data_IF_209775019112
#
_entry.id   IF_209775019112
#
_cell.length_a   1.000
_cell.length_b   1.000
_cell.length_c   1.000
_cell.angle_alpha   90.00
_cell.angle_beta   90.00
_cell.angle_gamma   90.00
#
_symmetry.space_group_name_H-M   'P 1'
#
loop_
_entity.id
_entity.type
_entity.pdbx_description
1 polymer ?
#
# COMPACT_ATOMS: atom_id res chain seq x y z
N UNK A 1 26.75 -29.02 23.59
CA UNK A 1 25.56 -28.61 22.66
C UNK A 1 25.31 -27.09 22.08
N UNK A 2 25.42 -26.60 21.09
CA UNK A 2 25.75 -24.83 20.75
C UNK A 2 24.60 -24.64 20.56
N UNK A 3 23.97 -23.32 21.30
CA UNK A 3 22.62 -22.39 20.72
C UNK A 3 22.58 -21.92 19.53
N UNK A 4 22.08 -22.29 18.37
CA UNK A 4 21.69 -21.55 17.32
C UNK A 4 21.15 -20.16 17.12
N UNK A 5 21.86 -19.24 17.41
CA UNK A 5 21.64 -17.81 17.27
C UNK A 5 20.92 -17.77 16.01
N UNK A 6 19.40 -17.93 16.02
CA UNK A 6 18.69 -17.31 14.58
C UNK A 6 19.21 -16.27 14.37
N UNK A 7 20.07 -16.01 13.33
CA UNK A 7 20.70 -14.48 12.83
C UNK A 7 19.25 -14.07 12.36
N UNK A 8 18.90 -12.66 13.28
CA UNK A 8 18.36 -11.75 12.58
C UNK A 8 18.42 -11.12 11.14
N UNK A 9 17.72 -11.42 10.45
CA UNK A 9 17.97 -11.16 8.77
C UNK A 9 18.58 -9.73 9.49
N UNK A 10 19.62 -9.16 8.91
CA UNK A 10 20.11 -7.67 9.14
C UNK A 10 18.96 -6.37 8.41
N UNK A 11 18.80 -5.74 9.74
CA UNK A 11 18.00 -4.93 9.00
C UNK A 11 18.27 -3.77 7.86
N UNK A 12 18.20 -4.28 6.81
CA UNK A 12 18.34 -2.76 5.63
C UNK A 12 18.46 -1.46 6.28
N UNK A 13 18.47 -0.92 7.07
CA UNK A 13 18.81 0.27 7.55
C UNK A 13 19.14 1.36 6.32
N UNK A 14 18.58 1.48 5.53
CA UNK A 14 18.90 2.93 5.07
C UNK A 14 18.20 3.50 3.61
N UNK A 15 17.75 2.74 3.16
CA UNK A 15 17.13 3.03 1.48
C UNK A 15 15.20 3.19 1.88
N UNK A 16 15.02 3.30 2.66
CA UNK A 16 13.67 3.51 3.15
C UNK A 16 12.93 4.25 3.08
N UNK A 17 13.51 5.60 3.73
CA UNK A 17 13.03 6.84 3.50
C UNK A 17 13.59 7.24 1.64
N UNK A 18 13.95 6.59 1.08
CA UNK A 18 14.42 7.25 -0.49
C UNK A 18 13.06 6.63 -1.37
N UNK A 19 12.21 5.42 -0.71
CA UNK A 19 11.28 5.05 -1.68
C UNK A 19 9.98 5.82 -1.35
N UNK A 20 10.27 7.17 -0.32
CA UNK A 20 9.01 7.87 -0.10
C UNK A 20 9.48 9.19 -0.22
N UNK A 21 8.45 10.36 -0.74
CA UNK A 21 8.38 11.33 -0.74
C UNK A 21 8.47 12.40 0.10
N UNK A 22 8.70 13.60 0.48
CA UNK A 22 8.73 14.50 1.51
C UNK A 22 7.50 14.52 2.10
N UNK A 23 6.63 14.66 0.92
CA UNK A 23 4.87 14.75 1.17
C UNK A 23 4.41 13.70 1.90
N UNK A 24 4.58 12.68 1.02
CA UNK A 24 3.94 11.06 1.81
C UNK A 24 4.79 11.18 3.30
N UNK A 25 6.01 11.61 3.53
CA UNK A 25 6.52 11.24 4.92
C UNK A 25 5.85 12.20 6.10
N UNK A 26 5.39 13.42 5.32
CA UNK A 26 5.03 14.49 6.10
C UNK A 26 3.21 13.58 6.16
N UNK A 27 2.49 13.40 5.22
CA UNK A 27 1.13 12.89 5.68
C UNK A 27 0.97 11.54 6.16
N UNK A 28 2.16 10.65 6.35
CA UNK A 28 2.39 9.50 6.78
C UNK A 28 2.88 9.73 8.74
N UNK A 29 3.26 11.08 8.56
CA UNK A 29 3.64 11.35 10.18
C UNK A 29 2.25 11.98 10.85
N UNK A 30 1.34 13.05 9.61
CA UNK A 30 0.30 13.39 10.18
C UNK A 30 -0.70 12.41 10.63
N UNK A 31 -0.75 11.02 9.52
CA UNK A 31 -1.78 10.25 9.74
C UNK A 31 -1.33 8.99 11.32
N UNK A 32 0.16 9.28 11.27
CA UNK A 32 0.46 8.37 12.50
C UNK A 32 0.42 9.15 13.97
N UNK A 33 0.00 10.59 13.96
CA UNK A 33 -0.47 11.41 14.82
C UNK A 33 -2.10 11.83 15.49
N UNK A 34 -2.54 11.08 14.34
CA UNK A 34 -4.37 11.20 14.31
C UNK A 34 -4.54 9.84 14.81
N UNK A 35 -3.53 9.11 14.76
CA UNK A 35 -4.00 6.98 14.91
C UNK A 35 -3.59 7.36 16.87
N UNK A 36 -2.12 7.70 17.01
CA UNK A 36 -1.75 7.50 18.12
C UNK A 36 -1.91 8.91 19.56
N UNK A 37 -3.05 8.14 19.91
CA UNK A 37 -3.95 9.12 21.17
C UNK A 37 -3.43 9.47 21.98
N UNK A 38 -2.52 8.60 22.91
CA UNK A 38 -2.02 8.75 24.09
C UNK A 38 -0.76 9.79 23.58
N UNK A 39 -0.17 9.64 22.59
CA UNK A 39 1.02 10.38 22.32
C UNK A 39 2.20 9.85 22.50
N UNK A 40 1.87 8.46 22.81
CA UNK A 40 3.61 7.60 23.22
C UNK A 40 4.44 7.44 22.44
N UNK A 41 4.31 7.38 21.25
CA UNK A 41 4.64 7.14 19.67
C UNK A 41 4.76 6.17 19.40
N UNK A 42 3.84 5.01 20.07
CA UNK A 42 3.54 4.06 19.54
C UNK A 42 2.03 3.71 19.00
N UNK A 43 1.82 3.02 18.25
CA UNK A 43 0.47 2.31 17.89
C UNK A 43 0.13 0.86 18.69
N UNK A 44 -1.06 1.37 19.80
CA UNK A 44 -1.57 0.92 19.92
C UNK A 44 -3.16 -0.16 19.45
N UNK A 45 -3.17 -1.59 19.98
CA UNK A 45 -4.75 -1.85 19.53
C UNK A 45 -5.85 -1.27 19.90
N UNK A 46 -5.75 -0.31 21.04
CA UNK A 46 -6.86 0.73 21.44
C UNK A 46 -6.83 1.90 20.41
N UNK A 47 -5.53 2.29 20.38
CA UNK A 47 -5.66 3.61 19.20
C UNK A 47 -6.51 3.22 17.83
N UNK A 48 -5.72 2.13 17.12
CA UNK A 48 -6.37 1.48 15.75
C UNK A 48 -7.68 1.17 16.13
N UNK A 49 -8.16 0.65 17.03
CA UNK A 49 -9.56 0.63 16.88
C UNK A 49 -10.82 1.66 17.40
N UNK A 50 -10.31 2.49 17.99
CA UNK A 50 -10.75 3.70 18.53
C UNK A 50 -11.01 4.70 16.99
N UNK A 51 -9.79 4.37 16.40
CA UNK A 51 -10.12 5.20 14.82
C UNK A 51 -10.71 4.63 14.05
N UNK A 52 -10.98 3.43 13.83
CA UNK A 52 -11.28 2.63 13.14
C UNK A 52 -13.25 2.91 13.62
N UNK A 53 -13.44 2.36 14.78
CA UNK A 53 -14.67 2.64 14.94
C UNK A 53 -14.69 4.24 14.09
N UNK A 54 -14.15 5.23 14.74
CA UNK A 54 -14.33 6.53 14.21
C UNK A 54 -14.75 6.92 13.09
N UNK A 55 -14.36 5.86 11.99
CA UNK A 55 -14.90 5.77 10.48
C UNK A 55 -15.54 5.04 10.28
N UNK A 56 -16.61 4.38 10.91
CA UNK A 56 -17.15 3.23 10.72
C UNK A 56 -16.76 1.65 10.15
N UNK A 57 -15.61 1.61 10.58
CA UNK A 57 -14.89 0.69 9.79
C UNK A 57 -15.17 -0.91 10.58
N UNK A 58 -15.19 -2.15 9.90
CA UNK A 58 -16.31 -2.92 10.37
C UNK A 58 -15.36 -3.96 10.82
N UNK A 59 -13.53 -3.90 11.16
CA UNK A 59 -12.99 -4.46 11.35
C UNK A 59 -13.62 -4.80 13.44
N UNK A 60 -12.98 -6.40 13.65
CA UNK A 60 -12.99 -7.00 14.92
C UNK A 60 -11.70 -6.60 16.07
N UNK A 61 -11.82 -6.68 17.05
CA UNK A 61 -10.31 -6.67 17.60
C UNK A 61 -9.67 -7.62 17.74
N UNK A 62 -9.73 -8.52 17.22
CA UNK A 62 -9.24 -9.94 16.61
C UNK A 62 -8.26 -9.54 15.69
N UNK A 63 -9.04 -9.25 14.75
CA UNK A 63 -8.60 -8.91 12.90
C UNK A 63 -7.80 -7.68 13.51
N UNK A 64 -8.04 -6.48 14.44
CA UNK A 64 -7.23 -5.43 14.77
C UNK A 64 -5.73 -5.77 15.35
N UNK A 65 -5.61 -6.73 16.39
CA UNK A 65 -4.87 -7.48 16.79
C UNK A 65 -3.94 -8.21 15.89
N UNK A 66 -4.34 -8.91 15.11
CA UNK A 66 -3.90 -9.67 13.64
C UNK A 66 -3.08 -8.62 12.78
N UNK A 67 -3.25 -7.54 12.38
CA UNK A 67 -3.07 -6.61 12.34
C UNK A 67 -1.52 -5.73 12.46
N UNK A 68 -1.71 -5.51 13.97
CA UNK A 68 -0.88 -5.21 15.12
C UNK A 68 0.57 -6.25 14.79
N UNK A 69 -0.46 -7.15 14.91
CA UNK A 69 0.91 -8.61 15.65
C UNK A 69 1.44 -8.71 14.08
N UNK A 70 1.29 -8.08 12.83
CA UNK A 70 1.83 -8.49 11.52
C UNK A 70 3.23 -7.38 11.09
N UNK A 71 3.31 -6.70 12.31
CA UNK A 71 4.07 -5.11 12.55
C UNK A 71 5.06 -6.16 13.28
N UNK A 72 4.98 -5.30 14.35
CA UNK A 72 5.69 -5.65 15.48
C UNK A 72 4.92 -5.57 17.07
N UNK A 73 4.74 -5.87 18.28
CA UNK A 73 4.26 -5.15 19.94
C UNK A 73 4.40 -3.79 19.44
N UNK A 74 3.57 -3.27 19.63
CA UNK A 74 3.53 -1.93 19.48
C UNK A 74 4.23 -0.69 18.60
N UNK A 75 3.88 -0.95 17.17
CA UNK A 75 4.96 -0.30 16.52
C UNK A 75 5.06 1.32 16.39
N UNK A 76 6.32 1.60 16.57
CA UNK A 76 6.46 3.04 16.26
C UNK A 76 6.52 3.36 14.70
N UNK A 77 6.08 5.30 15.07
CA UNK A 77 6.17 5.54 13.50
C UNK A 77 7.54 4.79 12.75
N UNK A 78 8.66 4.35 13.24
CA UNK A 78 9.97 4.16 12.22
C UNK A 78 9.39 2.78 12.08
N UNK A 79 9.31 1.93 12.50
CA UNK A 79 8.60 0.09 12.29
C UNK A 79 7.74 0.86 11.34
N UNK A 80 6.46 1.61 11.14
CA UNK A 80 5.46 1.75 10.23
C UNK A 80 5.67 2.15 9.13
N UNK A 81 6.99 3.02 8.66
CA UNK A 81 7.69 3.55 7.54
C UNK A 81 8.54 2.35 6.69
N UNK A 82 9.32 1.79 8.05
CA UNK A 82 10.38 0.47 7.48
C UNK A 82 9.23 -0.53 6.75
N UNK A 83 7.98 -0.85 7.30
CA UNK A 83 6.95 -1.82 6.35
C UNK A 83 6.63 -1.22 5.12
N UNK A 84 6.15 -0.11 5.19
CA UNK A 84 5.43 0.60 4.41
C UNK A 84 6.47 0.35 2.80
N UNK A 85 7.79 1.04 3.26
CA UNK A 85 8.29 1.25 2.32
C UNK A 85 9.42 -0.54 1.75
N UNK A 86 9.14 -1.41 2.50
CA UNK A 86 9.06 -2.91 2.11
C UNK A 86 8.50 -3.24 1.21
N UNK A 87 7.40 -3.15 1.75
CA UNK A 87 6.56 -3.18 0.79
C UNK A 87 6.52 -2.54 -0.75
N UNK A 88 6.89 -1.11 -0.81
CA UNK A 88 7.07 -0.80 -1.46
C UNK A 88 8.26 -1.05 -2.58
N UNK A 89 9.37 -2.07 -2.07
CA UNK A 89 10.13 -2.39 -2.87
C UNK A 89 10.02 -3.41 -3.16
N UNK A 90 9.14 -4.50 -3.07
CA UNK A 90 8.35 -5.86 -3.26
C UNK A 90 7.63 -4.58 -4.49
N UNK A 91 7.05 -4.54 -4.93
CA UNK A 91 6.40 -3.91 -6.15
C UNK A 91 7.24 -3.35 -7.54
N UNK A 92 7.52 -3.85 -8.45
CA UNK A 92 8.28 -3.76 -9.59
C UNK A 92 8.18 -2.47 -10.29
N UNK A 93 9.02 -2.05 -11.04
CA UNK A 93 9.40 -0.60 -11.01
C UNK A 93 8.05 -0.16 -12.17
N UNK A 94 7.75 0.87 -12.23
CA UNK A 94 6.67 1.52 -12.45
C UNK A 94 6.83 1.08 -14.15
N UNK A 95 8.26 0.75 -14.46
CA UNK A 95 8.60 0.82 -16.40
C UNK A 95 8.40 -0.51 -16.61
N UNK A 96 8.37 -1.96 -15.35
CA UNK A 96 8.15 -2.81 -15.21
C UNK A 96 6.71 -3.19 -15.89
N UNK A 97 6.41 -2.35 -15.18
CA UNK A 97 4.51 -2.29 -14.69
C UNK A 97 3.49 -2.16 -15.64
N UNK A 98 4.06 -1.23 -16.26
CA UNK A 98 3.92 -0.26 -17.38
C UNK A 98 4.45 -1.62 -19.12
N UNK A 99 5.29 -1.74 -18.91
CA UNK A 99 5.62 -2.83 -19.58
C UNK A 99 4.92 -4.20 -19.77
N UNK A 100 4.45 -4.56 -18.50
CA UNK A 100 3.37 -6.00 -18.36
C UNK A 100 2.13 -5.01 -18.20
N UNK A 101 1.35 -3.74 -18.81
CA UNK A 101 0.02 -3.72 -19.07
C UNK A 101 0.52 -3.45 -20.88
N UNK A 102 1.41 -3.09 -21.73
CA UNK A 102 1.65 -3.35 -22.87
C UNK A 102 1.28 -4.59 -23.73
N UNK A 103 1.11 -5.43 -22.87
CA UNK A 103 0.40 -6.75 -23.47
C UNK A 103 -0.94 -6.68 -24.16
N UNK A 104 -1.50 -5.97 -23.34
CA UNK A 104 -2.81 -5.64 -23.77
C UNK A 104 -3.05 -3.91 -24.67
N UNK A 105 -2.35 -3.40 -25.16
CA UNK A 105 -2.16 -2.14 -25.51
C UNK A 105 -1.88 -2.75 -27.03
N UNK A 106 -2.42 -3.12 -28.09
CA UNK A 106 -1.61 -3.38 -29.40
C UNK A 106 -1.43 -1.94 -30.23
N UNK A 107 -2.52 -0.72 -29.83
CA UNK A 107 -1.78 0.77 -30.67
C UNK A 107 -1.01 1.37 -29.97
N UNK A 108 -0.50 0.59 -28.41
CA UNK A 108 0.49 1.45 -27.69
C UNK A 108 0.25 2.92 -27.31
N UNK A 109 -0.91 3.00 -27.16
CA UNK A 109 -1.52 4.52 -27.11
C UNK A 109 -1.69 4.75 -25.22
N UNK A 110 -1.67 3.93 -24.83
CA UNK A 110 -1.45 3.72 -23.32
C UNK A 110 -2.95 3.81 -22.45
N UNK A 111 -3.63 3.15 -22.80
CA UNK A 111 -5.45 2.89 -22.82
C UNK A 111 -5.40 1.55 -22.64
N UNK A 112 -6.38 0.99 -21.96
CA UNK A 112 -7.10 -0.52 -21.74
C UNK A 112 -8.25 -0.25 -21.75
N UNK A 113 -8.94 -1.20 -22.39
CA UNK A 113 -10.42 -1.01 -21.84
C UNK A 113 -10.64 -1.28 -20.55
N UNK A 114 -11.70 -0.78 -19.74
CA UNK A 114 -11.87 -0.76 -18.48
C UNK A 114 -12.34 -2.25 -18.24
N UNK A 115 -13.32 -2.81 -18.38
CA UNK A 115 -14.40 -4.07 -18.86
C UNK A 115 -13.28 -5.02 -18.85
N UNK A 116 -12.57 -5.47 -19.93
CA UNK A 116 -11.60 -5.56 -20.30
C UNK A 116 -10.54 -6.42 -18.84
N UNK A 117 -9.95 -4.84 -18.55
CA UNK A 117 -9.20 -5.23 -17.00
C UNK A 117 -9.54 -5.27 -15.89
N UNK A 118 -10.74 -4.88 -15.61
CA UNK A 118 -11.77 -5.59 -14.49
C UNK A 118 -12.09 -7.24 -14.63
N UNK A 119 -12.61 -7.30 -15.54
CA UNK A 119 -12.56 -9.14 -15.97
C UNK A 119 -11.63 -9.79 -15.68
N UNK A 120 -10.03 -9.09 -16.04
CA UNK A 120 -8.99 -9.45 -16.11
C UNK A 120 -8.71 -9.75 -14.74
N UNK A 121 -8.48 -8.78 -14.23
CA UNK A 121 -8.32 -8.55 -12.48
C UNK A 121 -8.98 -9.43 -11.47
N UNK A 122 -9.99 -9.41 -12.06
CA UNK A 122 -11.33 -10.02 -10.79
C UNK A 122 -11.64 -11.69 -10.80
N UNK A 123 -11.03 -11.94 -12.33
CA UNK A 123 -11.08 -13.78 -12.66
C UNK A 123 -9.89 -14.11 -13.16
N UNK A 124 -8.80 -13.54 -12.95
CA UNK A 124 -7.34 -14.37 -13.44
C UNK A 124 -6.12 -14.27 -12.49
N UNK A 125 -5.36 -14.93 -12.85
CA UNK A 125 -4.14 -15.02 -11.63
C UNK A 125 -4.58 -14.76 -9.98
N UNK A 126 -4.26 -13.78 -10.05
CA UNK A 126 -4.88 -13.66 -8.41
C UNK A 126 -5.76 -12.26 -7.79
N UNK A 127 -6.88 -13.19 -8.24
CA UNK A 127 -8.20 -12.06 -7.99
C UNK A 127 -8.80 -11.08 -7.13
N UNK A 128 -8.19 -9.93 -7.55
CA UNK A 128 -8.93 -8.89 -6.34
C UNK A 128 -10.33 -8.77 -6.26
N UNK A 129 -10.74 -8.31 -5.34
CA UNK A 129 -12.13 -7.93 -5.58
C UNK A 129 -12.76 -6.56 -6.40
N UNK A 130 -13.79 -6.60 -6.63
CA UNK A 130 -14.56 -5.19 -7.58
C UNK A 130 -14.27 -3.83 -6.67
N UNK A 131 -14.90 -4.08 -5.34
CA UNK A 131 -14.26 -2.81 -4.87
C UNK A 131 -12.80 -2.47 -4.33
N UNK A 132 -12.31 -3.32 -4.64
CA UNK A 132 -10.59 -3.08 -4.54
C UNK A 132 -10.14 -2.64 -6.37
N UNK A 133 -10.47 -3.42 -7.10
CA UNK A 133 -10.65 -2.63 -8.55
C UNK A 133 -11.24 -1.11 -8.69
N UNK A 134 -12.57 -0.98 -8.27
CA UNK A 134 -12.73 0.49 -8.53
C UNK A 134 -12.17 1.41 -8.14
N UNK A 135 -11.46 0.78 -6.79
CA UNK A 135 -10.70 1.82 -6.19
C UNK A 135 -9.13 2.23 -6.44
N UNK A 136 -8.60 0.98 -7.10
CA UNK A 136 -7.14 0.82 -7.69
C UNK A 136 -7.46 1.93 -9.14
N UNK A 137 -8.30 1.39 -9.81
CA UNK A 137 -8.60 2.81 -11.29
C UNK A 137 -9.26 3.92 -11.33
N UNK A 138 -9.31 3.92 -9.97
CA UNK A 138 -9.98 5.89 -9.72
C UNK A 138 -8.99 6.24 -9.90
N UNK A 139 -9.32 7.37 -10.99
CA UNK A 139 -9.02 8.87 -11.27
C UNK A 139 -8.33 8.34 -12.45
N UNK A 140 -8.10 7.26 -12.97
CA UNK A 140 -7.19 6.52 -13.90
C UNK A 140 -8.11 6.29 -15.32
N UNK A 141 -9.26 6.41 -15.07
CA UNK A 141 -10.50 5.56 -15.89
C UNK A 141 -11.18 6.91 -16.83
N UNK A 142 -10.83 7.11 -18.14
CA UNK A 142 -11.57 8.31 -19.22
C UNK A 142 -12.10 7.35 -20.06
N UNK A 143 -13.51 8.64 -19.95
CA UNK A 143 -14.42 7.13 -21.65
C UNK A 143 -14.44 5.99 -21.43
N UNK A 144 -14.17 5.61 -20.41
CA UNK A 144 -14.07 3.80 -20.12
C UNK A 144 -12.93 2.91 -20.27
N UNK A 145 -11.99 4.12 -20.37
CA UNK A 145 -10.68 3.36 -20.94
C UNK A 145 -9.67 3.89 -19.80
N UNK A 146 -9.16 2.99 -19.51
CA UNK A 146 -8.10 2.95 -18.20
C UNK A 146 -6.64 3.44 -18.75
N UNK A 147 -6.34 4.62 -18.19
CA UNK A 147 -5.05 5.23 -18.38
C UNK A 147 -3.95 4.18 -17.37
N UNK A 148 -2.93 3.43 -17.80
CA UNK A 148 -2.18 2.37 -17.14
C UNK A 148 -1.24 2.68 -17.06
N UNK A 149 -0.50 3.90 -17.38
CA UNK A 149 0.46 5.03 -17.34
C UNK A 149 0.49 5.42 -16.41
N UNK A 150 -0.75 6.35 -15.77
CA UNK A 150 -1.16 6.72 -14.85
C UNK A 150 -1.41 5.48 -13.23
N UNK A 151 -1.83 4.52 -13.91
CA UNK A 151 -2.24 3.07 -13.22
C UNK A 151 -1.08 2.73 -12.57
N UNK A 152 0.02 2.15 -13.13
CA UNK A 152 1.33 2.23 -12.96
C UNK A 152 2.22 3.31 -12.28
N UNK A 153 2.07 4.66 -12.23
CA UNK A 153 2.00 5.49 -11.33
C UNK A 153 1.75 5.45 -9.99
N UNK A 154 0.46 5.63 -10.30
CA UNK A 154 -0.42 5.38 -8.93
C UNK A 154 0.12 3.88 -7.79
N UNK A 155 -0.06 2.81 -8.68
CA UNK A 155 0.59 1.36 -7.75
C UNK A 155 2.07 1.60 -7.41
N UNK A 156 2.72 2.16 -7.62
CA UNK A 156 4.27 2.39 -7.32
C UNK A 156 4.22 3.31 -6.19
N UNK A 157 3.44 4.72 -6.68
CA UNK A 157 3.73 5.84 -5.35
C UNK A 157 2.70 6.10 -5.21
N UNK A 158 1.26 5.76 -4.73
CA UNK A 158 0.46 5.89 -4.28
C UNK A 158 -0.49 6.86 -5.02
N UNK A 159 -1.56 7.40 -4.39
CA UNK A 159 -2.18 8.56 -4.93
C UNK A 159 -1.73 9.68 -5.00
N UNK A 160 -1.03 9.90 -6.22
CA UNK A 160 -0.57 11.60 -6.03
C UNK A 160 -1.96 12.61 -5.74
N UNK A 161 -2.07 13.07 -4.62
CA UNK A 161 -2.98 14.15 -4.24
C UNK A 161 -2.31 15.35 -4.73
N UNK A 162 -2.66 15.35 -6.62
CA UNK A 162 -2.16 16.89 -6.82
C UNK A 162 -2.88 17.69 -6.07
N UNK A 163 -2.57 18.50 -5.15
CA UNK A 163 -3.43 19.77 -5.20
C UNK A 163 -4.22 20.76 -6.21
#
# INVERSE_FOLDING_TARGET
MPLQHQRRKTRQNSNVFNMLTKNQLTELKEAFILLDRDCDSKLSVQDLTVFLESIGSPYSEDQIKEMIAELEPNPTYIVLLTVIGERLSEIDSEREIIEAFRIFDEDNDGLIDSNFLKRWMTEEGNPISKEQYEYLVRGCVEDGMVNYRKLSSKMKHGEIIAE
#
